data_IF_932779362772
#
_entry.id   IF_932779362772
#
_cell.length_a   1.000
_cell.length_b   1.000
_cell.length_c   1.000
_cell.angle_alpha   90.00
_cell.angle_beta   90.00
_cell.angle_gamma   90.00
#
_symmetry.space_group_name_H-M   'P 1'
#
loop_
_entity.id
_entity.type
_entity.pdbx_description
1 polymer ?
#
# COMPACT_ATOMS: atom_id res chain seq x y z
N UNK A 1 -47.07 49.82 -6.57
CA UNK A 1 -45.92 49.89 -5.90
C UNK A 1 -45.54 48.09 -5.50
N UNK A 2 -44.36 47.86 -6.26
CA UNK A 2 -44.10 45.85 -6.16
C UNK A 2 -43.13 46.46 -5.71
N UNK A 3 -42.72 46.14 -4.71
CA UNK A 3 -41.78 44.86 -3.73
C UNK A 3 -41.08 43.84 -4.27
N UNK A 4 -39.83 43.80 -5.04
CA UNK A 4 -38.44 42.95 -4.94
C UNK A 4 -38.10 42.60 -3.85
N UNK A 5 -38.25 41.38 -3.21
CA UNK A 5 -37.31 40.94 -2.24
C UNK A 5 -36.40 40.07 -3.18
N UNK A 6 -34.85 40.50 -3.13
CA UNK A 6 -33.93 39.52 -3.43
C UNK A 6 -33.86 38.54 -2.64
N UNK A 7 -33.89 37.21 -3.89
CA UNK A 7 -33.26 35.74 -2.17
C UNK A 7 -32.00 36.11 -2.73
N UNK A 8 -31.25 35.78 -1.69
CA UNK A 8 -29.77 35.75 -0.99
C UNK A 8 -29.68 34.21 -1.48
N UNK A 9 -29.22 33.89 -2.33
CA UNK A 9 -28.89 32.03 -2.58
C UNK A 9 -27.15 32.39 -1.69
N UNK A 10 -27.79 31.90 -0.81
CA UNK A 10 -26.20 31.37 0.53
C UNK A 10 -25.27 30.31 -0.36
N UNK A 11 -24.17 30.05 -0.83
CA UNK A 11 -23.50 29.24 -1.60
C UNK A 11 -22.36 28.53 -0.36
N UNK A 12 -23.19 27.96 -0.06
CA UNK A 12 -22.42 26.75 1.61
C UNK A 12 -21.40 26.09 0.22
N UNK A 13 -19.99 26.48 0.49
CA UNK A 13 -18.89 26.09 -0.42
C UNK A 13 -19.02 24.97 1.27
N UNK A 14 -18.75 23.74 1.03
CA UNK A 14 -18.96 22.68 1.74
C UNK A 14 -16.91 22.35 1.28
N UNK A 15 -16.31 23.03 2.50
CA UNK A 15 -15.04 22.77 2.19
C UNK A 15 -14.99 21.49 2.39
N UNK A 16 -14.97 20.39 1.48
CA UNK A 16 -14.23 19.12 1.56
C UNK A 16 -12.76 19.56 2.33
N UNK A 17 -12.59 19.33 3.49
CA UNK A 17 -11.30 19.05 4.39
C UNK A 17 -11.08 17.35 3.34
N UNK A 18 -9.80 17.72 2.70
CA UNK A 18 -8.84 16.14 1.98
C UNK A 18 -8.37 16.00 3.16
N UNK A 19 -8.65 15.08 3.85
CA UNK A 19 -7.61 14.15 5.14
C UNK A 19 -6.66 14.34 3.88
N UNK A 20 -5.45 14.34 4.58
CA UNK A 20 -4.53 14.70 3.99
C UNK A 20 -3.96 13.25 4.33
N UNK A 21 -4.28 12.46 2.80
CA UNK A 21 -4.13 11.00 3.27
C UNK A 21 -2.46 10.84 3.19
N UNK A 22 -2.50 9.96 3.95
CA UNK A 22 -0.92 9.27 4.52
C UNK A 22 -0.01 9.31 3.04
N UNK A 23 0.70 9.97 3.09
CA UNK A 23 1.90 9.62 2.47
C UNK A 23 3.15 8.94 2.99
N UNK A 24 2.96 7.79 2.79
CA UNK A 24 4.16 6.39 3.01
C UNK A 24 4.97 6.07 1.97
N UNK A 25 5.35 6.79 0.95
CA UNK A 25 6.32 6.73 -0.19
C UNK A 25 6.96 8.01 0.00
N UNK A 26 8.41 7.37 1.07
CA UNK A 26 9.11 8.16 1.54
C UNK A 26 10.30 8.16 0.15
N UNK A 27 10.07 7.54 -0.80
CA UNK A 27 11.34 7.38 -1.48
C UNK A 27 10.65 6.96 -3.05
N UNK A 28 11.17 7.65 -4.15
CA UNK A 28 10.77 7.30 -5.42
C UNK A 28 11.36 5.91 -5.66
N UNK A 29 10.52 5.34 -7.08
CA UNK A 29 11.32 4.28 -7.55
C UNK A 29 12.35 4.32 -8.49
N UNK A 30 13.78 2.89 -8.05
CA UNK A 30 14.86 3.74 -8.54
C UNK A 30 15.98 4.58 -7.45
N UNK A 31 15.58 5.03 -6.88
CA UNK A 31 16.19 5.82 -5.69
C UNK A 31 17.08 4.65 -4.70
N UNK A 32 18.42 5.18 -4.40
CA UNK A 32 19.11 4.32 -3.60
C UNK A 32 18.51 4.28 -2.55
N UNK A 33 18.85 3.26 -1.35
CA UNK A 33 18.64 3.30 -0.02
C UNK A 33 18.81 4.55 0.97
N UNK A 34 20.13 5.14 0.42
CA UNK A 34 20.76 5.79 1.14
C UNK A 34 20.25 7.35 1.17
N UNK A 35 18.99 7.31 0.40
CA UNK A 35 18.37 8.51 0.17
C UNK A 35 17.34 8.63 1.11
N UNK A 36 16.81 7.56 1.67
CA UNK A 36 15.91 7.38 3.16
C UNK A 36 16.34 8.10 3.94
N UNK A 37 15.37 9.16 4.87
CA UNK A 37 15.73 10.23 6.05
C UNK A 37 14.29 9.94 6.56
N UNK A 38 14.34 9.46 7.78
CA UNK A 38 13.95 8.99 8.92
C UNK A 38 13.95 9.43 9.98
N UNK A 39 14.06 10.97 10.03
CA UNK A 39 14.74 11.37 11.35
C UNK A 39 13.26 11.18 12.34
N UNK A 40 13.50 11.09 13.82
CA UNK A 40 15.08 10.73 14.25
C UNK A 40 15.44 9.33 14.35
N UNK A 41 14.46 8.60 13.14
CA UNK A 41 14.91 7.01 13.65
C UNK A 41 15.74 6.59 12.36
N UNK A 42 16.75 5.27 12.75
CA UNK A 42 17.67 5.26 11.83
C UNK A 42 17.08 4.45 10.97
N UNK A 43 16.88 4.08 9.25
CA UNK A 43 16.29 2.55 9.06
C UNK A 43 17.13 1.50 9.27
N UNK A 44 16.64 0.50 9.40
CA UNK A 44 17.70 -0.82 9.73
C UNK A 44 16.96 -1.83 8.31
N UNK A 45 17.94 -1.48 7.23
CA UNK A 45 17.69 -2.62 6.25
C UNK A 45 18.29 -3.78 6.68
N UNK A 46 17.46 -4.69 6.41
CA UNK A 46 17.31 -6.36 6.29
C UNK A 46 17.68 -7.02 5.12
N UNK A 47 18.79 -7.33 4.89
CA UNK A 47 19.35 -8.29 3.97
C UNK A 47 18.69 -9.72 4.30
N UNK A 48 18.26 -10.40 2.79
CA UNK A 48 18.01 -11.01 2.78
C UNK A 48 18.46 -12.36 1.87
N UNK A 49 18.52 -13.49 1.82
CA UNK A 49 19.07 -14.35 1.13
C UNK A 49 19.16 -14.39 -0.70
N UNK A 50 18.36 -13.81 -0.76
CA UNK A 50 17.94 -13.69 -2.74
C UNK A 50 18.83 -11.96 -3.39
N UNK A 51 19.44 -11.36 -2.70
CA UNK A 51 19.90 -10.28 -3.04
C UNK A 51 19.05 -9.16 -2.92
N UNK A 52 18.36 -9.32 -2.03
CA UNK A 52 16.94 -8.20 -1.57
C UNK A 52 17.37 -7.54 -0.28
N UNK A 53 17.58 -6.33 0.32
CA UNK A 53 17.58 -5.09 1.08
C UNK A 53 16.12 -4.63 1.43
N UNK A 54 14.88 -5.38 2.93
CA UNK A 54 14.07 -4.71 3.39
C UNK A 54 14.01 -3.47 4.26
N UNK A 55 13.68 -2.51 4.28
CA UNK A 55 12.95 -1.30 5.10
C UNK A 55 11.88 -1.70 5.30
N UNK A 56 11.57 -2.24 7.43
CA UNK A 56 10.40 -2.13 7.14
C UNK A 56 9.86 -1.36 8.43
N UNK A 57 8.76 -0.48 8.36
CA UNK A 57 8.30 0.56 9.25
C UNK A 57 6.71 0.60 9.65
N UNK A 58 6.41 0.41 10.72
CA UNK A 58 5.14 0.31 11.22
C UNK A 58 4.24 2.34 10.22
N UNK A 59 2.96 1.54 9.95
CA UNK A 59 2.65 2.51 9.52
C UNK A 59 2.24 4.08 10.05
N UNK A 60 2.43 3.41 11.83
CA UNK A 60 2.20 4.65 12.72
C UNK A 60 3.25 5.60 13.29
N UNK A 61 3.93 5.07 12.40
CA UNK A 61 5.36 5.83 12.76
C UNK A 61 5.14 6.86 11.41
N UNK A 62 4.83 6.56 10.03
CA UNK A 62 4.55 7.24 9.12
C UNK A 62 3.55 8.41 8.75
N UNK A 63 2.76 7.92 9.81
CA UNK A 63 1.10 8.29 9.52
C UNK A 63 0.42 8.50 10.58
N UNK A 64 1.19 9.11 11.71
CA UNK A 64 0.37 9.60 13.06
C UNK A 64 -1.08 9.76 13.01
N UNK A 65 -1.57 10.22 12.20
CA UNK A 65 -2.99 10.77 12.05
C UNK A 65 -3.83 10.30 11.77
N UNK A 66 -3.68 8.99 10.97
CA UNK A 66 -4.16 8.01 9.99
C UNK A 66 -3.99 6.88 10.59
N UNK A 67 -5.29 6.56 11.82
CA UNK A 67 -5.44 5.48 12.97
C UNK A 67 -6.41 4.32 12.06
N UNK A 68 -6.61 4.46 10.79
CA UNK A 68 -7.44 3.37 10.40
C UNK A 68 -6.39 2.28 9.91
N UNK A 69 -4.92 2.67 8.93
CA UNK A 69 -4.06 2.28 9.05
C UNK A 69 -2.65 1.53 10.06
N UNK A 70 -3.01 1.63 11.67
CA UNK A 70 -2.61 1.06 12.09
C UNK A 70 -2.86 -0.16 12.31
N UNK A 71 -1.61 -0.72 12.69
CA UNK A 71 -1.04 -2.44 12.43
C UNK A 71 -0.89 -2.92 11.03
N UNK A 72 -0.45 -1.82 10.59
CA UNK A 72 -0.06 -2.02 8.98
C UNK A 72 1.07 -1.91 9.16
N UNK A 73 2.32 -2.94 8.59
CA UNK A 73 3.72 -2.14 8.18
C UNK A 73 3.81 -1.98 6.56
N UNK A 74 5.15 -0.99 6.56
CA UNK A 74 5.34 -0.77 5.05
C UNK A 74 6.71 -1.89 4.94
N UNK A 75 6.37 -2.29 3.81
CA UNK A 75 8.17 -2.92 3.63
C UNK A 75 8.14 -2.32 2.19
N UNK A 76 9.92 -1.79 2.25
CA UNK A 76 10.25 -1.19 1.08
C UNK A 76 11.23 -2.05 0.56
N UNK A 77 11.45 -2.68 -0.54
CA UNK A 77 12.52 -3.69 -1.13
C UNK A 77 13.15 -3.11 -1.71
N UNK A 78 14.40 -3.36 -1.42
CA UNK A 78 15.90 -2.90 -2.53
C UNK A 78 16.50 -3.86 -3.15
N UNK A 79 16.32 -3.72 -4.53
CA UNK A 79 17.30 -5.00 -5.59
C UNK A 79 18.57 -3.88 -6.21
N UNK A 80 19.69 -4.42 -5.66
CA UNK A 80 20.61 -3.81 -6.82
C UNK A 80 20.98 -2.33 -6.12
N UNK A 81 20.72 -1.52 -4.82
CA UNK A 81 20.32 -0.51 -4.00
C UNK A 81 19.02 0.26 -4.59
N UNK A 82 18.27 -0.46 -5.94
CA UNK A 82 17.18 0.61 -6.16
C UNK A 82 15.77 0.24 -5.15
N UNK A 83 15.46 1.12 -5.13
CA UNK A 83 13.77 0.93 -4.63
C UNK A 83 12.68 0.44 -5.55
N UNK A 84 12.50 -1.15 -5.44
CA UNK A 84 11.84 -1.36 -6.37
C UNK A 84 10.55 -1.85 -6.10
N UNK A 85 10.03 -2.15 -4.84
CA UNK A 85 8.42 -2.63 -4.23
C UNK A 85 8.22 -1.68 -3.50
N UNK A 86 7.62 -1.57 -2.70
CA UNK A 86 6.30 -0.81 -1.51
C UNK A 86 5.54 -1.82 -1.69
N UNK A 87 5.72 -2.34 0.07
CA UNK A 87 4.76 -3.37 0.25
C UNK A 87 3.92 -3.10 1.06
N UNK A 88 2.93 -2.69 2.22
CA UNK A 88 1.82 -2.40 2.58
C UNK A 88 1.53 -3.83 3.53
N UNK A 89 1.76 -4.37 4.85
CA UNK A 89 1.30 -5.92 5.25
C UNK A 89 0.56 -5.54 6.55
N UNK A 90 -0.84 -6.30 6.24
CA UNK A 90 -2.10 -6.26 7.41
C UNK A 90 -2.17 -7.61 7.98
N UNK A 91 -1.01 -8.35 9.02
CA UNK A 91 -1.45 -9.34 9.72
C UNK A 91 -2.78 -9.57 10.52
N UNK A 92 -3.37 -10.59 10.49
CA UNK A 92 -4.28 -11.23 11.39
C UNK A 92 -5.61 -9.99 11.90
N UNK A 93 -5.88 -9.53 10.86
CA UNK A 93 -7.17 -8.62 11.24
C UNK A 93 -8.39 -9.09 10.78
N UNK A 94 -9.73 -8.68 11.42
CA UNK A 94 -10.70 -8.95 11.44
C UNK A 94 -11.73 -8.64 10.68
N UNK A 95 -10.99 -7.26 10.06
CA UNK A 95 -11.52 -5.58 9.42
C UNK A 95 -11.14 -5.89 7.38
N UNK A 96 -11.34 -5.45 7.13
CA UNK A 96 -10.85 -5.21 5.75
C UNK A 96 -10.59 -3.85 5.04
N UNK A 97 -9.67 -3.36 6.09
CA UNK A 97 -9.45 -1.52 6.26
C UNK A 97 -8.42 -1.61 4.61
N UNK A 98 -7.35 -2.60 4.58
CA UNK A 98 -6.50 -1.77 3.38
C UNK A 98 -7.21 -2.46 2.23
N UNK A 99 -8.50 -3.32 2.14
CA UNK A 99 -8.77 -3.12 0.50
C UNK A 99 -9.83 -1.97 0.93
N UNK A 100 -10.41 -1.29 1.71
CA UNK A 100 -11.09 -0.22 1.75
C UNK A 100 -10.52 1.16 1.55
N UNK A 101 -9.21 1.03 2.00
CA UNK A 101 -7.94 2.25 1.44
C UNK A 101 -8.09 2.03 -0.16
N UNK A 102 -7.28 0.79 -0.52
CA UNK A 102 -7.04 0.03 -2.04
C UNK A 102 -8.13 0.46 -2.82
N UNK A 103 -9.24 0.62 -2.57
CA UNK A 103 -10.12 0.87 -3.14
C UNK A 103 -10.38 2.42 -3.44
N UNK A 104 -10.25 3.19 -1.90
CA UNK A 104 -10.58 4.28 -2.07
C UNK A 104 -9.30 5.11 -2.66
N UNK A 105 -8.33 4.30 -2.97
CA UNK A 105 -7.61 5.49 -3.64
C UNK A 105 -7.27 5.30 -5.14
N UNK A 106 -7.24 3.60 -5.75
CA UNK A 106 -6.96 3.13 -7.04
C UNK A 106 -7.86 2.92 -7.25
N UNK A 107 -9.30 2.92 -6.89
CA UNK A 107 -10.47 2.59 -7.89
C UNK A 107 -11.23 1.36 -7.34
N UNK A 108 -12.43 1.59 -7.00
CA UNK A 108 -13.58 0.18 -6.65
C UNK A 108 -13.30 -0.84 -7.69
N UNK A 109 -13.32 -2.31 -6.84
CA UNK A 109 -13.74 -3.56 -7.78
C UNK A 109 -14.75 -3.83 -7.35
N UNK A 110 -15.34 -5.00 -7.81
CA UNK A 110 -16.88 -5.88 -7.28
C UNK A 110 -15.92 -6.95 -7.08
N UNK A 111 -16.63 -7.47 -5.73
CA UNK A 111 -16.69 -8.46 -4.94
C UNK A 111 -17.34 -9.35 -5.68
N UNK A 112 -17.67 -10.99 -5.83
CA UNK A 112 -18.83 -11.91 -6.00
C UNK A 112 -19.89 -11.44 -5.03
N UNK A 113 -21.01 -11.86 -5.55
CA UNK A 113 -22.24 -11.75 -5.36
C UNK A 113 -22.62 -12.44 -4.04
N UNK A 114 -22.75 -12.06 -3.07
CA UNK A 114 -23.30 -12.62 -1.60
C UNK A 114 -21.81 -12.68 -0.95
N UNK A 115 -21.01 -12.68 -1.51
CA UNK A 115 -19.38 -12.38 -0.32
C UNK A 115 -19.27 -11.31 0.29
N UNK A 116 -19.44 -11.50 1.83
CA UNK A 116 -18.92 -10.23 2.18
C UNK A 116 -17.36 -9.66 2.10
N UNK A 117 -16.73 -8.52 2.38
CA UNK A 117 -15.59 -8.15 2.08
C UNK A 117 -14.74 -8.84 3.22
N UNK A 118 -15.09 -9.31 4.65
CA UNK A 118 -14.33 -10.20 5.18
C UNK A 118 -14.43 -11.63 5.22
N UNK A 119 -14.72 -11.98 4.32
CA UNK A 119 -14.85 -13.55 3.58
C UNK A 119 -13.82 -13.58 2.38
N UNK A 120 -14.41 -12.61 1.50
CA UNK A 120 -13.28 -12.46 0.15
C UNK A 120 -11.53 -12.77 0.54
N UNK A 121 -10.92 -13.48 -0.57
CA UNK A 121 -10.01 -13.60 -0.70
C UNK A 121 -10.10 -14.16 -1.72
N UNK A 122 -8.60 -13.64 -2.30
CA UNK A 122 -7.92 -13.05 -3.95
C UNK A 122 -6.83 -12.28 -4.17
N UNK A 123 -6.96 -12.02 -5.59
CA UNK A 123 -6.48 -10.22 -5.37
C UNK A 123 -7.33 -9.68 -6.66
N UNK A 124 -6.61 -8.32 -6.72
CA UNK A 124 -6.95 -7.61 -7.79
C UNK A 124 -5.88 -6.47 -8.03
N UNK A 125 -6.40 -6.05 -9.75
CA UNK A 125 -4.81 -5.17 -10.13
C UNK A 125 -5.10 -3.99 -10.60
N UNK A 126 -4.55 -3.22 -10.29
CA UNK A 126 -4.62 -1.95 -10.66
C UNK A 126 -3.03 -1.55 -11.71
N UNK A 127 -3.34 -0.41 -13.04
CA UNK A 127 -2.42 0.11 -13.29
C UNK A 127 -2.33 1.36 -13.40
N UNK A 128 -1.47 2.43 -12.52
CA UNK A 128 -1.09 3.40 -12.60
C UNK A 128 0.18 3.75 -13.27
N UNK A 129 0.12 4.50 -14.37
CA UNK A 129 1.31 4.98 -14.52
C UNK A 129 2.39 3.91 -14.72
N UNK A 130 3.49 4.25 -14.27
CA UNK A 130 4.79 3.40 -14.64
C UNK A 130 4.65 2.03 -13.29
N UNK A 131 3.28 2.29 -12.44
CA UNK A 131 3.35 1.35 -11.19
C UNK A 131 2.18 0.49 -11.34
N UNK A 132 2.94 -1.01 -11.11
CA UNK A 132 1.21 -2.12 -10.63
C UNK A 132 1.10 -1.85 -9.33
N UNK A 133 0.05 -1.72 -9.16
CA UNK A 133 -0.67 -2.48 -7.78
C UNK A 133 -0.93 -3.60 -8.27
N UNK A 134 -1.15 -4.04 -6.83
CA UNK A 134 -1.94 -5.44 -6.11
C UNK A 134 -2.31 -5.36 -4.97
N UNK A 135 -3.42 -5.76 -5.29
CA UNK A 135 -4.49 -5.84 -3.95
C UNK A 135 -4.22 -7.31 -3.65
N UNK A 136 -4.17 -8.02 -2.31
CA UNK A 136 -4.19 -9.46 -2.31
C UNK A 136 -4.70 -9.70 -0.43
N UNK A 137 -5.39 -10.42 -0.70
CA UNK A 137 -6.30 -11.04 0.70
C UNK A 137 -6.10 -12.83 0.63
N UNK A 138 -5.26 -13.06 1.77
CA UNK A 138 -5.17 -14.41 1.67
C UNK A 138 -4.83 -15.04 3.41
N UNK A 139 -5.11 -16.37 3.22
CA UNK A 139 -5.10 -17.11 4.79
C UNK A 139 -3.78 -17.37 4.81
N UNK A 140 -3.57 -16.65 6.03
CA UNK A 140 -2.74 -17.11 7.35
C UNK A 140 -2.82 -18.15 7.94
N UNK A 141 -1.50 -18.73 8.92
CA UNK A 141 -1.50 -19.50 9.90
C UNK A 141 -2.68 -19.38 11.10
N UNK A 142 -2.21 -17.88 11.67
CA UNK A 142 -3.88 -17.79 12.54
C UNK A 142 -4.84 -16.62 12.36
N UNK A 143 -5.26 -16.66 10.84
CA UNK A 143 -6.40 -15.76 10.37
C UNK A 143 -6.18 -15.42 8.97
N UNK A 144 -6.48 -14.03 8.58
CA UNK A 144 -5.48 -13.80 7.10
C UNK A 144 -4.49 -12.59 6.84
N UNK A 145 -4.19 -12.38 5.77
CA UNK A 145 -3.56 -11.15 6.07
C UNK A 145 -3.98 -10.30 4.27
N UNK A 146 -3.87 -9.28 4.21
CA UNK A 146 -4.40 -8.22 3.07
C UNK A 146 -3.30 -7.43 3.47
N UNK A 147 -2.59 -7.16 1.85
CA UNK A 147 -1.53 -6.96 1.41
C UNK A 147 -1.52 -6.00 0.26
N UNK A 148 -1.02 -4.76 -0.11
CA UNK A 148 -1.02 -4.16 -1.02
C UNK A 148 0.11 -3.75 -1.71
N UNK A 149 0.81 -4.84 -3.16
CA UNK A 149 2.16 -4.23 -3.43
C UNK A 149 2.29 -3.47 -4.73
N UNK A 150 2.97 -2.55 -4.65
CA UNK A 150 3.59 -1.34 -5.46
C UNK A 150 4.64 -1.64 -6.32
N UNK A 151 4.86 -1.95 -7.68
CA UNK A 151 6.01 -2.39 -8.02
C UNK A 151 5.95 -1.15 -9.12
N UNK A 152 7.56 -1.40 -9.81
CA UNK A 152 7.65 -0.30 -10.60
C UNK A 152 8.07 -1.22 -11.69
N UNK A 153 6.94 -0.41 -12.43
CA UNK A 153 7.46 -1.14 -14.45
C UNK A 153 8.64 -1.20 -15.00
N UNK A 154 9.40 -0.01 -14.53
CA UNK A 154 10.73 0.15 -14.69
C UNK A 154 12.01 0.27 -14.45
N UNK A 155 11.65 -1.62 -13.41
CA UNK A 155 12.50 -2.16 -12.49
C UNK A 155 12.40 -3.62 -12.76
N UNK A 156 11.69 -3.85 -13.97
CA UNK A 156 11.15 -5.38 -13.90
C UNK A 156 11.98 -6.70 -14.01
N UNK A 157 13.45 -6.64 -14.41
CA UNK A 157 14.37 -7.07 -14.82
C UNK A 157 14.33 -7.88 -13.54
N UNK A 158 15.20 -6.69 -12.02
CA UNK A 158 15.97 -7.18 -11.07
C UNK A 158 14.36 -8.06 -10.16
N UNK A 159 13.18 -7.44 -10.52
CA UNK A 159 12.11 -8.09 -9.85
C UNK A 159 11.96 -9.71 -10.10
N UNK A 160 11.82 -9.78 -11.73
CA UNK A 160 11.95 -10.77 -11.91
C UNK A 160 12.81 -12.30 -11.88
N UNK A 161 14.02 -11.55 -11.52
CA UNK A 161 14.86 -12.16 -11.43
C UNK A 161 14.91 -13.08 -9.52
N UNK A 162 14.77 -11.97 -9.07
CA UNK A 162 14.47 -11.98 -7.20
C UNK A 162 13.26 -12.85 -6.95
N UNK A 163 12.20 -12.56 -7.76
CA UNK A 163 11.05 -13.38 -7.62
C UNK A 163 11.28 -14.98 -8.06
N UNK A 164 12.17 -15.42 -8.53
CA UNK A 164 12.69 -16.68 -9.49
C UNK A 164 13.27 -17.23 -8.00
N UNK A 165 14.45 -16.50 -7.95
CA UNK A 165 14.76 -17.41 -6.54
C UNK A 165 14.42 -17.10 -5.33
N UNK A 166 13.30 -16.52 -5.32
CA UNK A 166 12.02 -17.12 -3.98
C UNK A 166 11.77 -17.50 -4.09
N UNK A 167 11.10 -17.92 -6.04
CA UNK A 167 10.21 -19.12 -5.82
C UNK A 167 10.79 -20.38 -5.96
N UNK A 168 11.87 -20.80 -6.48
CA UNK A 168 12.58 -21.69 -6.42
C UNK A 168 13.26 -22.38 -5.06
N UNK A 169 13.02 -21.21 -4.10
CA UNK A 169 13.30 -21.17 -2.59
C UNK A 169 12.33 -21.86 -2.14
N UNK A 170 11.00 -21.56 -1.93
CA UNK A 170 9.47 -22.24 -1.86
C UNK A 170 9.39 -23.86 -2.18
N UNK A 171 9.58 -24.03 -3.23
CA UNK A 171 9.30 -24.77 -3.79
C UNK A 171 10.35 -26.26 -3.31
N UNK A 172 11.71 -25.60 -2.83
CA UNK A 172 12.52 -26.56 -2.20
C UNK A 172 12.25 -26.94 -0.57
N UNK A 173 10.97 -26.07 -0.04
CA UNK A 173 10.74 -26.55 1.14
C UNK A 173 9.93 -27.15 1.33
N UNK A 174 9.15 -27.84 0.43
CA UNK A 174 7.97 -28.74 0.27
C UNK A 174 7.91 -30.12 -0.04
#
# INVERSE_FOLDING_TARGET
>A
MNRFIPYLFGFLILAQANALACNFKISNFGDPKENVKLEPMQPVLMPDRFGGESLIIPMEDLCKNDQNLYGTSVIYLYIENKLTRIQLYRPNMKDSKLMDYAMGRYGSFNLPEGVPKSRWRGNYFWESGNDTIEYIKTDIHDGYAEIIDITSKLYPAGMAEYNAKVGEWLDSQQ
#
